data_IF_694826941063
#
_entry.id   IF_694826941063
#
_cell.length_a   1.000
_cell.length_b   1.000
_cell.length_c   1.000
_cell.angle_alpha   90.00
_cell.angle_beta   90.00
_cell.angle_gamma   90.00
#
_symmetry.space_group_name_H-M   'P 1'
#
loop_
_entity.id
_entity.type
_entity.pdbx_description
1 polymer ?
#
# COMPACT_ATOMS: atom_id res chain seq x y z
N UNK A 1 -3.23 14.28 26.64
CA UNK A 1 -4.09 13.23 26.65
C UNK A 1 -3.30 12.35 25.81
N UNK A 2 -2.76 11.09 25.71
CA UNK A 2 -2.36 10.15 24.62
C UNK A 2 -2.64 9.76 23.77
N UNK A 3 -2.52 10.29 22.40
CA UNK A 3 -3.42 9.86 21.50
C UNK A 3 -2.88 8.38 21.39
N UNK A 4 -3.48 7.62 20.50
CA UNK A 4 -3.01 6.62 20.11
C UNK A 4 -2.74 7.21 18.37
N UNK A 5 -0.84 6.91 18.35
CA UNK A 5 -0.33 7.42 17.12
C UNK A 5 -0.25 5.93 16.03
N UNK A 6 -1.15 4.91 16.34
CA UNK A 6 -1.72 4.33 15.74
C UNK A 6 -2.09 4.28 13.96
N UNK A 7 -1.42 3.75 13.30
CA UNK A 7 -2.15 4.20 12.03
C UNK A 7 -3.54 2.86 11.66
N UNK A 8 -3.92 3.05 10.96
CA UNK A 8 -5.73 2.21 10.42
C UNK A 8 -4.89 1.68 9.40
N UNK A 9 -3.86 2.25 8.92
CA UNK A 9 -3.43 1.29 7.78
C UNK A 9 -1.97 1.61 7.18
N UNK A 10 -1.21 0.39 7.26
CA UNK A 10 0.03 0.85 6.04
C UNK A 10 0.26 0.13 4.71
N UNK A 11 0.70 1.27 4.43
CA UNK A 11 1.26 0.99 3.05
C UNK A 11 2.61 0.67 2.45
N UNK A 12 3.23 -0.32 2.30
CA UNK A 12 4.53 -0.56 1.77
C UNK A 12 4.58 -0.64 0.17
N UNK A 13 5.90 -0.20 -0.47
CA UNK A 13 6.46 0.58 -1.80
C UNK A 13 7.73 -0.07 -1.73
N UNK A 14 8.06 -0.44 -2.47
CA UNK A 14 8.96 -1.32 -3.20
C UNK A 14 9.37 -1.59 -4.06
N UNK A 15 10.44 -0.91 -4.91
CA UNK A 15 10.60 -0.85 -6.47
C UNK A 15 10.70 -2.67 -6.95
N UNK A 16 10.48 -2.86 -8.09
CA UNK A 16 10.12 -4.06 -9.00
C UNK A 16 10.98 -3.99 -9.78
N UNK A 17 11.98 -5.06 -10.08
CA UNK A 17 12.19 -5.36 -11.96
C UNK A 17 11.52 -6.58 -12.37
N UNK A 18 10.97 -6.59 -13.42
CA UNK A 18 10.61 -7.68 -14.19
C UNK A 18 11.98 -7.96 -15.58
N UNK A 19 12.71 -9.15 -14.95
CA UNK A 19 14.02 -9.47 -15.84
C UNK A 19 13.07 -10.27 -17.35
N UNK A 20 11.72 -10.63 -17.30
CA UNK A 20 11.34 -11.35 -18.21
C UNK A 20 10.91 -10.10 -19.08
N UNK A 21 10.40 -8.97 -18.56
CA UNK A 21 10.07 -7.69 -19.84
C UNK A 21 11.46 -6.76 -19.39
N UNK A 22 12.04 -6.37 -19.13
CA UNK A 22 13.07 -5.89 -18.81
C UNK A 22 12.32 -4.12 -18.21
N UNK A 23 11.46 -4.49 -17.37
CA UNK A 23 11.03 -3.06 -16.86
C UNK A 23 10.92 -2.82 -15.48
N UNK A 24 11.16 -1.35 -15.29
CA UNK A 24 11.21 -1.36 -13.77
C UNK A 24 9.77 -0.99 -13.48
N UNK A 25 9.17 -0.83 -12.36
CA UNK A 25 7.79 -0.67 -11.73
C UNK A 25 7.88 -0.52 -10.22
N UNK A 26 7.21 -0.63 -9.99
CA UNK A 26 6.70 -0.38 -7.67
C UNK A 26 5.57 -2.25 -7.64
N UNK A 27 6.03 -2.58 -6.61
CA UNK A 27 5.06 -3.51 -5.75
C UNK A 27 4.55 -2.80 -5.14
N UNK A 28 3.21 -3.01 -4.46
CA UNK A 28 2.55 -2.01 -3.21
C UNK A 28 1.49 -2.84 -2.68
N UNK A 29 1.64 -3.08 -1.23
CA UNK A 29 0.23 -3.73 -0.57
C UNK A 29 0.24 -2.49 0.81
N UNK A 30 -1.31 -2.75 0.22
CA UNK A 30 -1.85 -1.80 1.44
C UNK A 30 -2.05 -2.92 2.50
N UNK A 31 -2.31 -2.74 3.83
CA UNK A 31 -2.86 -3.36 4.93
C UNK A 31 -3.42 -2.72 5.93
N UNK A 32 -4.20 -3.22 6.53
CA UNK A 32 -5.34 -2.39 7.98
C UNK A 32 -3.76 -3.27 9.00
N UNK A 33 -3.82 -2.18 10.11
CA UNK A 33 -2.94 -1.83 11.28
C UNK A 33 -3.62 -3.28 12.02
N UNK A 34 -5.25 -3.31 12.24
CA UNK A 34 -5.80 -4.39 12.84
C UNK A 34 -5.20 -5.46 12.09
N UNK A 35 -5.55 -6.75 12.94
CA UNK A 35 -5.57 -7.70 13.07
C UNK A 35 -6.92 -8.74 13.17
N UNK A 36 -7.39 -8.97 11.99
CA UNK A 36 -8.50 -10.40 12.36
C UNK A 36 -7.94 -11.66 12.35
N UNK A 37 -9.01 -11.86 13.42
CA UNK A 37 -8.93 -13.12 14.04
C UNK A 37 -9.46 -14.81 13.82
N UNK A 38 -10.65 -14.58 12.81
CA UNK A 38 -11.38 -15.41 12.14
C UNK A 38 -10.91 -16.36 10.56
N UNK A 39 -10.49 -14.84 10.26
CA UNK A 39 -10.45 -15.29 8.71
C UNK A 39 -9.24 -14.08 8.13
N UNK A 40 -8.46 -14.75 6.70
CA UNK A 40 -7.82 -13.52 6.33
C UNK A 40 -8.28 -13.33 4.93
N UNK A 41 -8.66 -11.99 5.80
CA UNK A 41 -9.56 -11.00 4.93
C UNK A 41 -8.61 -10.40 3.65
N UNK A 42 -9.03 -9.99 2.20
CA UNK A 42 -8.36 -9.01 1.47
C UNK A 42 -9.42 -7.86 1.41
N UNK A 43 -8.82 -6.97 0.90
CA UNK A 43 -9.14 -5.20 1.18
C UNK A 43 -10.00 -5.01 -0.29
N UNK A 44 -11.03 -4.64 -0.28
CA UNK A 44 -11.52 -4.62 -1.45
C UNK A 44 -11.02 -2.97 -1.85
N UNK A 45 -10.66 -2.88 -2.89
CA UNK A 45 -10.31 -1.50 -3.08
C UNK A 45 -10.03 -0.97 -4.62
N UNK A 46 -10.86 0.21 -4.78
CA UNK A 46 -11.02 0.99 -5.88
C UNK A 46 -9.76 1.78 -6.34
N UNK A 47 -9.10 1.37 -7.17
CA UNK A 47 -8.03 1.95 -7.64
C UNK A 47 -8.20 2.88 -9.10
N UNK A 48 -7.39 4.26 -8.94
CA UNK A 48 -7.42 5.05 -9.70
C UNK A 48 -5.99 5.92 -10.04
N UNK A 49 -5.70 5.32 -11.08
CA UNK A 49 -4.37 5.57 -11.96
C UNK A 49 -4.06 6.29 -12.72
N UNK A 50 -3.57 7.40 -12.66
CA UNK A 50 -2.99 8.06 -13.68
C UNK A 50 -1.58 8.52 -13.71
N UNK A 51 -0.61 9.07 -14.79
CA UNK A 51 1.16 8.96 -15.00
C UNK A 51 1.56 9.53 -13.35
N UNK A 52 0.68 10.20 -12.58
CA UNK A 52 1.17 11.34 -11.47
C UNK A 52 0.58 10.94 -10.63
N UNK A 53 -0.47 9.95 -10.46
CA UNK A 53 -0.95 9.81 -8.93
C UNK A 53 -1.78 8.71 -9.15
N UNK A 54 -1.64 8.15 -7.87
CA UNK A 54 -2.45 6.98 -7.46
C UNK A 54 -3.51 7.26 -6.47
N UNK A 55 -4.81 6.98 -6.77
CA UNK A 55 -5.96 6.81 -5.73
C UNK A 55 -6.49 5.56 -5.14
N UNK A 56 -6.35 5.05 -4.01
CA UNK A 56 -6.68 3.69 -3.14
C UNK A 56 -7.81 4.01 -2.38
N UNK A 57 -8.96 4.05 -3.13
CA UNK A 57 -10.29 4.02 -2.06
C UNK A 57 -10.31 2.49 -1.34
N UNK A 58 -10.38 2.65 -0.08
CA UNK A 58 -11.24 1.32 0.58
C UNK A 58 -12.41 0.93 0.74
N UNK A 59 -13.01 0.00 0.01
CA UNK A 59 -14.35 -0.14 -0.11
C UNK A 59 -15.08 -1.03 1.42
N UNK A 60 -14.08 -1.79 1.83
CA UNK A 60 -14.42 -2.54 2.63
C UNK A 60 -13.45 -3.83 2.88
N UNK A 61 -13.95 -5.10 3.44
CA UNK A 61 -13.01 -5.84 3.45
C UNK A 61 -13.88 -7.44 2.46
N UNK A 62 -13.40 -8.22 2.02
CA UNK A 62 -13.77 -9.35 1.36
C UNK A 62 -13.11 -10.57 1.47
N UNK A 63 -14.06 -11.54 1.65
CA UNK A 63 -13.81 -13.15 1.59
C UNK A 63 -12.59 -13.68 0.52
N UNK A 64 -12.01 -14.10 0.40
CA UNK A 64 -11.14 -14.73 -0.26
C UNK A 64 -11.73 -15.94 -1.37
N UNK A 65 -11.71 -16.37 -2.22
CA UNK A 65 -12.54 -17.87 -2.73
C UNK A 65 -12.65 -19.05 -1.58
N UNK A 66 -11.49 -18.94 -1.36
CA UNK A 66 -10.67 -20.26 -0.64
C UNK A 66 -10.24 -19.83 0.69
N UNK A 67 -11.37 -19.01 1.89
CA UNK A 67 -11.15 -18.84 2.93
C UNK A 67 -10.73 -20.10 4.12
N UNK A 68 -9.05 -20.35 4.76
CA UNK A 68 -9.31 -20.83 6.01
C UNK A 68 -8.87 -20.41 6.45
N UNK A 69 -9.30 -20.93 8.03
CA UNK A 69 -9.52 -20.07 9.60
C UNK A 69 -7.56 -19.47 9.67
N UNK A 70 -7.91 -18.20 9.56
CA UNK A 70 -6.33 -17.34 9.78
C UNK A 70 -6.46 -16.32 10.72
N UNK A 71 -5.60 -15.58 11.10
CA UNK A 71 -5.49 -14.49 11.39
C UNK A 71 -4.12 -13.60 11.06
N UNK A 72 -4.38 -12.49 10.64
CA UNK A 72 -3.83 -11.80 10.31
C UNK A 72 -4.21 -10.19 9.54
N UNK A 73 -3.68 -8.99 8.92
CA UNK A 73 -3.96 -7.95 8.50
C UNK A 73 -4.88 -8.52 6.95
N UNK A 74 -5.79 -7.81 7.13
CA UNK A 74 -6.67 -7.53 5.53
C UNK A 74 -5.91 -6.69 4.48
N UNK A 75 -5.32 -7.14 3.11
CA UNK A 75 -4.56 -7.13 2.56
C UNK A 75 -4.62 -6.78 0.72
N UNK A 76 -4.36 -5.83 0.34
CA UNK A 76 -4.78 -5.20 -1.12
C UNK A 76 -3.09 -5.17 -1.50
N UNK A 77 -2.72 -6.17 -2.86
CA UNK A 77 -1.58 -5.94 -3.53
C UNK A 77 -1.49 -5.84 -5.04
N UNK A 78 -0.86 -5.13 -5.38
CA UNK A 78 -0.73 -4.70 -6.48
C UNK A 78 0.71 -4.31 -7.29
N UNK A 79 0.50 -4.60 -8.32
CA UNK A 79 2.20 -3.97 -8.80
C UNK A 79 1.81 -3.01 -10.15
N UNK A 80 2.69 -2.03 -10.07
CA UNK A 80 2.62 -1.01 -11.51
C UNK A 80 3.80 -0.81 -11.81
N UNK A 81 3.55 -0.30 -13.07
CA UNK A 81 4.93 -0.52 -14.28
C UNK A 81 4.58 1.18 -14.84
N UNK A 82 3.59 2.10 -14.87
CA UNK A 82 3.58 3.29 -15.25
C UNK A 82 3.84 4.61 -14.15
N UNK A 83 4.00 4.12 -13.33
CA UNK A 83 4.58 5.39 -12.02
C UNK A 83 5.85 5.36 -12.28
N UNK A 84 6.43 6.67 -12.69
CA UNK A 84 7.74 6.75 -12.55
C UNK A 84 7.59 8.70 -11.60
N UNK A 85 8.90 8.81 -11.59
CA UNK A 85 9.18 9.78 -10.93
C UNK A 85 8.65 10.55 -9.65
N UNK A 86 7.70 11.85 -9.69
CA UNK A 86 7.08 12.46 -8.23
C UNK A 86 5.71 11.38 -8.48
N UNK A 87 5.22 10.93 -7.82
CA UNK A 87 3.62 9.97 -7.52
C UNK A 87 2.99 10.51 -6.35
N UNK A 88 2.11 11.11 -6.10
CA UNK A 88 1.21 11.34 -5.01
C UNK A 88 0.11 9.99 -5.54
N UNK A 89 0.60 9.24 -4.13
CA UNK A 89 -0.51 8.39 -3.42
C UNK A 89 -1.27 8.63 -2.02
N UNK A 90 -2.86 8.69 -2.82
CA UNK A 90 -3.84 8.16 -1.61
C UNK A 90 -4.81 7.54 -1.11
N UNK A 91 -4.59 7.02 0.03
CA UNK A 91 -5.17 6.19 0.62
C UNK A 91 -6.60 6.83 0.78
N UNK A 92 -7.93 6.49 0.77
CA UNK A 92 -9.00 6.79 0.84
C UNK A 92 -9.75 5.63 2.02
N UNK A 93 -9.76 5.72 3.57
CA UNK A 93 -10.13 4.90 4.36
C UNK A 93 -11.73 4.70 3.95
N UNK A 94 -12.55 3.64 4.54
CA UNK A 94 -14.25 3.32 4.38
C UNK A 94 -14.53 4.34 5.04
N UNK A 95 -14.27 5.21 6.03
CA UNK A 95 -15.34 6.12 6.93
C UNK A 95 -14.84 7.25 6.16
N UNK A 96 -13.94 8.18 5.10
CA UNK A 96 -13.71 8.98 4.34
C UNK A 96 -12.43 9.84 4.39
N UNK A 97 -12.09 9.25 5.92
CA UNK A 97 -10.63 9.62 5.69
C UNK A 97 -9.15 9.78 4.83
N UNK A 98 -8.83 10.72 4.36
CA UNK A 98 -7.84 10.10 3.45
C UNK A 98 -6.66 11.06 3.86
N UNK A 99 -4.93 10.30 3.36
CA UNK A 99 -3.64 10.29 3.79
C UNK A 99 -3.47 10.67 2.38
N UNK A 100 -2.65 11.68 2.04
CA UNK A 100 -1.33 11.29 0.72
C UNK A 100 0.13 11.54 0.83
N UNK A 101 0.19 11.02 0.59
CA UNK A 101 2.21 10.68 0.47
C UNK A 101 2.53 11.25 -1.01
N UNK A 102 3.80 11.81 -1.04
CA UNK A 102 4.31 12.29 -2.29
C UNK A 102 5.60 11.64 -2.27
N UNK A 103 5.88 10.43 -3.25
CA UNK A 103 7.29 9.60 -3.72
C UNK A 103 7.61 9.97 -4.51
N UNK A 104 9.30 9.75 -4.68
CA UNK A 104 10.03 10.10 -5.76
C UNK A 104 10.21 8.09 -6.55
N UNK A 105 9.63 7.91 -7.14
CA UNK A 105 10.06 6.45 -7.91
C UNK A 105 11.18 6.31 -8.93
N UNK A 106 12.29 5.86 -8.82
CA UNK A 106 13.26 5.87 -9.83
C UNK A 106 13.56 4.12 -10.00
N UNK A 107 14.58 4.31 -10.95
CA UNK A 107 14.53 2.78 -10.65
C UNK A 107 15.94 1.70 -9.95
N UNK A 108 14.65 1.28 -9.44
CA UNK A 108 15.89 0.47 -7.72
C UNK A 108 15.54 1.40 -6.49
N UNK A 109 14.86 2.11 -6.50
CA UNK A 109 14.70 3.41 -5.67
C UNK A 109 13.81 4.03 -5.41
N UNK A 110 12.84 3.79 -3.69
CA UNK A 110 11.63 4.73 -3.61
C UNK A 110 11.96 5.16 -2.61
N UNK A 111 12.16 6.95 -2.91
CA UNK A 111 11.88 7.81 -1.50
C UNK A 111 10.67 8.43 -1.27
N UNK A 112 10.94 9.09 0.02
CA UNK A 112 9.32 9.17 0.66
C UNK A 112 9.74 10.89 0.40
N UNK A 113 9.38 12.05 -0.47
CA UNK A 113 9.43 13.37 -0.97
C UNK A 113 8.49 13.82 0.46
N UNK A 114 7.20 13.66 0.77
CA UNK A 114 6.60 14.39 1.94
C UNK A 114 5.78 12.98 1.99
N UNK A 115 5.66 13.03 3.75
CA UNK A 115 5.05 11.98 4.47
C UNK A 115 3.28 12.43 4.72
N UNK A 116 2.63 11.25 4.87
CA UNK A 116 0.96 11.96 4.88
C UNK A 116 1.58 12.64 6.74
N UNK A 117 0.19 13.52 6.22
CA UNK A 117 -0.29 14.01 7.55
C UNK A 117 -1.21 13.23 9.07
N UNK A 118 -0.52 13.56 9.86
CA UNK A 118 -1.26 12.69 11.29
C UNK A 118 -0.82 11.02 11.13
N UNK A 119 -1.63 10.26 11.45
CA UNK A 119 -1.34 9.12 11.86
C UNK A 119 -1.77 8.06 11.04
N UNK A 120 -2.97 8.38 10.59
CA UNK A 120 -3.71 7.46 9.80
C UNK A 120 -3.19 6.99 8.70
N UNK A 121 -1.99 6.54 8.31
CA UNK A 121 -1.45 5.94 7.10
C UNK A 121 -0.01 5.92 7.39
N UNK A 122 0.20 4.97 7.74
CA UNK A 122 2.29 4.48 7.59
C UNK A 122 2.80 4.25 6.37
N UNK A 123 3.91 4.93 5.90
CA UNK A 123 4.61 4.74 4.62
C UNK A 123 5.57 4.06 4.62
N UNK A 124 6.24 2.86 4.37
CA UNK A 124 7.06 1.82 4.67
C UNK A 124 7.88 1.93 3.19
N UNK A 125 8.60 2.15 2.73
CA UNK A 125 9.41 1.61 2.07
C UNK A 125 10.98 1.26 1.66
N UNK A 126 11.30 0.63 0.82
CA UNK A 126 12.48 -0.15 0.80
C UNK A 126 13.30 0.22 -0.55
N UNK A 127 14.73 0.11 -0.62
CA UNK A 127 15.64 0.10 -1.86
C UNK A 127 15.65 -1.18 -2.34
N UNK A 128 15.30 -2.73 -0.98
CA UNK A 128 15.18 -4.24 -1.60
C UNK A 128 13.77 -4.27 -2.31
N UNK A 129 13.67 -4.85 -3.54
CA UNK A 129 12.86 -5.41 -4.14
C UNK A 129 11.89 -6.59 -3.05
N UNK A 130 13.06 -7.43 -2.73
CA UNK A 130 12.55 -8.72 -1.83
C UNK A 130 12.53 -8.78 -0.13
N UNK A 131 12.26 -7.74 0.36
CA UNK A 131 11.97 -7.23 1.32
C UNK A 131 10.83 -7.18 1.98
N UNK A 132 9.89 -6.30 1.28
CA UNK A 132 9.08 -5.50 1.44
C UNK A 132 7.80 -6.25 2.09
N UNK A 133 8.02 -7.87 1.34
CA UNK A 133 6.56 -8.81 1.69
C UNK A 133 6.89 -9.49 1.98
N UNK A 134 8.08 -9.76 3.12
CA UNK A 134 8.38 -11.38 3.64
C UNK A 134 7.61 -11.01 5.19
N UNK A 135 7.42 -12.33 5.06
CA UNK A 135 6.28 -12.41 6.18
C UNK A 135 6.39 -12.12 8.08
#
# INVERSE_FOLDING_TARGET
MAHSSEPEYRLYVTPRFDEATQKDGIALRLETAKVFASFQYDLSVKETEDPSRLHLKVLGLKTPPLSLPATGHARFSREYEKLKGEVEVTVEGIEGKTATVLLKIVPNRIQVVRRPKGSFLQVITTDHPDTAFEA
#
